data_IF_410695658288
#
_entry.id   IF_410695658288
#
_cell.length_a   1.000
_cell.length_b   1.000
_cell.length_c   1.000
_cell.angle_alpha   90.00
_cell.angle_beta   90.00
_cell.angle_gamma   90.00
#
_symmetry.space_group_name_H-M   'P 1'
#
loop_
_entity.id
_entity.type
_entity.pdbx_description
1 polymer ?
#
# COMPACT_ATOMS: atom_id res chain seq x y z
N UNK A 1 -47.68 8.92 29.00
CA UNK A 1 -47.49 7.72 27.84
C UNK A 1 -46.01 8.66 27.10
N UNK A 2 -45.07 9.30 27.51
CA UNK A 2 -44.61 10.12 26.97
C UNK A 2 -42.71 9.33 27.60
N UNK A 3 -42.90 8.19 28.16
CA UNK A 3 -41.81 7.62 28.93
C UNK A 3 -41.42 6.71 27.87
N UNK A 4 -42.17 5.73 26.95
CA UNK A 4 -42.18 4.89 26.16
C UNK A 4 -41.08 5.17 25.19
N UNK A 5 -41.10 6.37 24.23
CA UNK A 5 -40.94 6.96 23.21
C UNK A 5 -39.44 7.35 23.05
N UNK A 6 -38.86 7.27 24.24
CA UNK A 6 -37.56 8.36 24.27
C UNK A 6 -36.42 6.90 24.42
N UNK A 7 -37.07 5.59 25.18
CA UNK A 7 -36.10 4.54 24.64
C UNK A 7 -35.70 4.15 23.43
N UNK A 8 -36.42 3.59 22.99
CA UNK A 8 -36.93 2.97 21.27
C UNK A 8 -35.45 3.33 20.78
N UNK A 9 -35.72 4.89 20.40
CA UNK A 9 -34.37 5.77 19.70
C UNK A 9 -33.29 5.93 20.10
N UNK A 10 -32.61 5.38 21.32
CA UNK A 10 -31.63 5.33 21.80
C UNK A 10 -30.89 4.33 21.15
N UNK A 11 -31.67 3.14 21.10
CA UNK A 11 -31.23 1.89 20.82
C UNK A 11 -30.99 1.44 19.16
N UNK A 12 -31.74 2.46 18.56
CA UNK A 12 -31.25 2.52 16.78
C UNK A 12 -30.41 3.61 16.94
N UNK A 13 -29.62 4.21 17.27
CA UNK A 13 -29.01 5.26 16.79
C UNK A 13 -27.12 3.97 16.92
N UNK A 14 -27.07 3.79 17.78
CA UNK A 14 -25.81 3.13 17.73
C UNK A 14 -25.56 1.97 16.77
N UNK A 15 -26.68 1.35 16.13
CA UNK A 15 -26.82 0.26 15.08
C UNK A 15 -26.64 0.92 14.27
N UNK A 16 -27.03 2.05 13.65
CA UNK A 16 -27.46 3.03 12.61
C UNK A 16 -25.93 3.65 12.34
N UNK A 17 -25.35 3.89 13.58
CA UNK A 17 -24.26 4.15 13.36
C UNK A 17 -22.92 3.38 13.05
N UNK A 18 -22.93 1.91 13.56
CA UNK A 18 -22.04 0.88 13.10
C UNK A 18 -22.39 0.57 12.06
N UNK A 19 -23.61 0.70 11.39
CA UNK A 19 -23.82 0.21 10.12
C UNK A 19 -23.18 1.30 9.32
N UNK A 20 -23.13 2.41 9.14
CA UNK A 20 -22.79 3.38 8.34
C UNK A 20 -20.84 3.27 8.80
N UNK A 21 -20.32 2.75 9.44
CA UNK A 21 -19.06 2.34 9.85
C UNK A 21 -18.23 1.56 9.28
N UNK A 22 -19.19 0.37 9.23
CA UNK A 22 -19.14 -0.87 8.49
C UNK A 22 -19.35 -0.71 7.06
N UNK A 23 -19.84 0.33 6.64
CA UNK A 23 -20.43 0.00 5.21
C UNK A 23 -18.88 1.46 4.90
N UNK A 24 -18.27 2.26 5.48
CA UNK A 24 -17.61 2.78 5.13
C UNK A 24 -15.71 1.97 5.37
N UNK A 25 -16.03 1.18 5.70
CA UNK A 25 -14.85 0.09 6.12
C UNK A 25 -15.09 -0.87 4.72
N UNK A 26 -16.26 -1.25 4.41
CA UNK A 26 -16.44 -2.09 3.10
C UNK A 26 -16.23 -1.15 1.99
N UNK A 27 -16.08 -0.02 2.11
CA UNK A 27 -16.43 0.89 0.81
C UNK A 27 -14.31 1.67 0.55
N UNK A 28 -13.41 0.73 1.20
CA UNK A 28 -12.35 0.78 1.37
C UNK A 28 -11.42 -0.28 0.56
N UNK A 29 -11.11 -0.64 -0.19
CA UNK A 29 -10.09 -0.42 -1.14
C UNK A 29 -10.04 -0.62 -3.57
N UNK A 30 -10.92 -0.16 -3.25
CA UNK A 30 -11.00 0.59 -4.53
C UNK A 30 -9.64 1.27 -4.80
N UNK A 31 -8.82 1.05 -6.23
CA UNK A 31 -7.48 1.89 -6.10
C UNK A 31 -7.77 3.15 -5.66
N UNK A 32 -6.63 3.50 -5.59
CA UNK A 32 -6.51 4.92 -4.90
C UNK A 32 -6.18 5.64 -6.26
N UNK A 33 -6.98 6.70 -6.36
CA UNK A 33 -7.52 7.32 -7.55
C UNK A 33 -6.29 8.59 -7.64
N UNK A 34 -5.66 8.59 -6.63
CA UNK A 34 -3.97 9.50 -6.82
C UNK A 34 -3.76 9.00 -5.59
N UNK A 35 -2.49 9.46 -5.12
CA UNK A 35 -1.50 9.41 -3.88
C UNK A 35 -1.21 10.89 -3.99
N UNK A 36 -0.49 11.01 -2.24
CA UNK A 36 -0.42 12.34 -2.22
C UNK A 36 0.52 12.28 -0.45
N UNK A 37 1.22 13.06 -0.53
CA UNK A 37 1.72 13.50 0.92
C UNK A 37 1.97 14.75 0.99
N UNK A 38 2.27 15.18 2.48
CA UNK A 38 2.53 16.20 2.44
C UNK A 38 3.03 16.31 4.14
N UNK A 39 4.84 16.95 3.89
CA UNK A 39 5.58 16.53 4.68
C UNK A 39 5.87 17.56 5.55
N UNK A 40 6.42 18.23 6.82
CA UNK A 40 6.69 19.28 6.98
C UNK A 40 8.55 19.42 7.23
N UNK A 41 8.73 20.48 6.49
CA UNK A 41 10.63 20.88 6.64
C UNK A 41 10.42 22.19 7.45
N UNK A 42 11.86 22.56 7.77
CA UNK A 42 11.86 23.86 7.89
C UNK A 42 11.58 25.10 6.64
N UNK A 43 11.49 26.28 6.70
CA UNK A 43 10.94 27.60 5.91
C UNK A 43 12.45 27.75 6.89
N UNK A 44 12.73 28.72 5.06
CA UNK A 44 13.88 29.97 4.94
C UNK A 44 13.45 30.53 5.78
N UNK A 45 12.70 31.13 6.52
CA UNK A 45 12.01 32.18 7.40
C UNK A 45 11.66 31.20 8.63
N UNK A 46 12.83 31.66 9.62
CA UNK A 46 13.21 31.23 11.15
C UNK A 46 11.90 30.94 11.50
N UNK A 47 10.80 31.55 12.14
CA UNK A 47 9.78 31.27 12.47
C UNK A 47 8.50 30.23 12.03
N UNK A 48 8.96 29.89 10.55
CA UNK A 48 7.83 29.30 9.67
C UNK A 48 8.15 27.84 9.63
N UNK A 49 7.46 27.16 9.19
CA UNK A 49 7.89 25.71 8.35
C UNK A 49 7.37 25.94 7.11
N UNK A 50 7.94 24.84 6.50
CA UNK A 50 7.13 24.84 5.23
C UNK A 50 6.60 23.31 5.26
N UNK A 51 5.16 23.31 4.46
CA UNK A 51 4.50 22.14 3.83
C UNK A 51 4.59 21.79 2.88
N UNK A 52 5.23 20.84 2.76
CA UNK A 52 5.66 20.53 1.55
C UNK A 52 4.80 19.29 0.88
N UNK A 53 3.95 19.35 -0.56
CA UNK A 53 2.48 18.68 -1.33
C UNK A 53 3.40 18.41 -2.37
N UNK A 54 3.42 16.72 -1.94
CA UNK A 54 3.35 16.10 -3.90
C UNK A 54 1.97 15.09 -3.90
N UNK A 55 1.81 15.15 -5.34
CA UNK A 55 0.55 14.47 -5.84
C UNK A 55 0.94 13.93 -6.44
N UNK A 56 0.45 12.61 -7.47
CA UNK A 56 0.78 11.45 -8.58
C UNK A 56 -0.49 11.34 -8.60
N UNK A 57 -0.95 11.62 -9.81
CA UNK A 57 -2.58 11.25 -10.24
C UNK A 57 -1.86 9.98 -11.78
N UNK A 58 -2.16 8.75 -11.64
CA UNK A 58 -1.84 7.99 -12.70
C UNK A 58 -3.02 8.01 -13.85
N UNK A 59 -2.33 7.48 -14.75
CA UNK A 59 -3.27 7.76 -15.52
C UNK A 59 -4.07 6.65 -15.89
N UNK A 60 -4.31 5.43 -15.52
CA UNK A 60 -5.23 4.65 -15.45
C UNK A 60 -6.22 4.77 -14.18
N UNK A 61 -6.13 6.01 -13.38
CA UNK A 61 -7.38 6.53 -12.54
C UNK A 61 -8.06 7.79 -13.11
N UNK A 62 -8.13 7.73 -14.51
CA UNK A 62 -8.56 9.30 -15.09
C UNK A 62 -9.48 8.08 -16.18
N UNK A 63 -10.39 9.53 -16.93
CA UNK A 63 -11.21 8.54 -18.13
C UNK A 63 -10.78 9.23 -18.89
N UNK A 64 -10.10 8.24 -20.00
CA UNK A 64 -9.75 8.91 -21.14
C UNK A 64 -11.11 8.32 -22.35
N UNK A 65 -11.40 9.50 -23.14
CA UNK A 65 -12.38 9.34 -24.65
C UNK A 65 -11.17 9.73 -26.10
N UNK A 66 -11.87 8.65 -27.07
CA UNK A 66 -11.30 8.93 -28.44
C UNK A 66 -11.41 10.23 -29.07
N UNK A 67 -10.85 11.05 -29.29
CA UNK A 67 -11.15 12.17 -29.79
C UNK A 67 -10.23 12.42 -31.51
N UNK A 68 -10.61 12.08 -32.45
CA UNK A 68 -10.26 11.91 -33.19
C UNK A 68 -8.89 10.65 -33.30
N UNK A 69 -7.81 11.12 -33.49
CA UNK A 69 -6.43 9.97 -33.37
C UNK A 69 -5.92 9.78 -32.18
N UNK A 70 -6.21 10.71 -31.26
CA UNK A 70 -5.77 10.55 -29.75
C UNK A 70 -7.14 9.94 -28.39
N UNK A 71 -6.63 9.63 -27.26
CA UNK A 71 -7.19 9.75 -26.21
C UNK A 71 -6.63 11.13 -25.45
N UNK A 72 -8.20 11.43 -25.08
CA UNK A 72 -8.09 12.44 -23.86
C UNK A 72 -8.71 12.55 -22.85
N UNK A 73 -7.99 12.82 -21.73
CA UNK A 73 -8.29 13.02 -20.37
C UNK A 73 -8.51 14.67 -19.54
N UNK A 74 -9.82 14.98 -19.26
CA UNK A 74 -9.37 16.29 -18.32
C UNK A 74 -9.78 16.03 -17.13
N UNK A 75 -9.06 17.35 -16.02
CA UNK A 75 -9.08 17.21 -14.74
C UNK A 75 -8.74 18.20 -14.55
N UNK A 76 -9.56 18.67 -13.07
CA UNK A 76 -8.73 19.25 -12.29
C UNK A 76 -8.31 18.96 -10.85
N UNK A 77 -7.44 19.49 -10.83
CA UNK A 77 -6.70 18.70 -9.36
C UNK A 77 -6.75 20.20 -8.36
N UNK A 78 -7.18 20.10 -6.92
CA UNK A 78 -7.21 21.04 -6.02
C UNK A 78 -6.73 20.73 -4.70
N UNK A 79 -5.24 21.63 -4.48
CA UNK A 79 -4.88 21.69 -3.16
C UNK A 79 -5.16 22.63 -1.94
N UNK A 80 -5.79 21.96 -0.58
CA UNK A 80 -6.25 22.81 0.09
C UNK A 80 -5.48 22.94 1.40
N UNK A 81 -5.13 23.81 2.16
CA UNK A 81 -4.78 23.72 3.33
C UNK A 81 -5.69 24.20 4.45
N UNK A 82 -5.90 23.70 5.61
CA UNK A 82 -6.97 24.16 6.55
C UNK A 82 -5.97 23.90 8.01
N UNK A 83 -6.41 24.68 8.95
CA UNK A 83 -6.17 25.11 10.27
C UNK A 83 -6.78 24.26 11.26
N UNK A 84 -6.74 24.13 12.13
CA UNK A 84 -6.69 22.98 13.03
C UNK A 84 -8.62 23.30 13.07
N UNK A 85 -9.13 24.92 12.94
CA UNK A 85 -10.74 25.25 13.11
C UNK A 85 -11.45 24.44 12.14
N UNK A 86 -10.52 24.46 11.21
CA UNK A 86 -10.74 23.80 9.77
C UNK A 86 -11.08 25.10 8.82
N UNK A 87 -10.76 26.18 9.51
CA UNK A 87 -10.52 27.53 8.32
C UNK A 87 -9.90 27.07 7.30
N UNK A 88 -10.22 27.12 5.88
CA UNK A 88 -9.39 27.55 4.42
C UNK A 88 -7.98 28.43 5.22
N UNK A 89 -6.83 28.02 4.61
CA UNK A 89 -6.06 29.28 4.69
C UNK A 89 -5.51 29.63 3.13
N UNK A 90 -5.45 28.24 2.31
CA UNK A 90 -4.32 28.52 1.08
C UNK A 90 -5.57 27.34 -0.17
N UNK A 91 -5.39 27.89 -0.92
CA UNK A 91 -5.91 26.91 -2.01
C UNK A 91 -5.64 27.24 -2.97
N UNK A 92 -5.35 26.18 -3.83
CA UNK A 92 -4.90 26.36 -5.21
C UNK A 92 -5.52 25.44 -6.05
N UNK A 93 -5.72 25.34 -7.04
CA UNK A 93 -6.24 24.43 -8.47
C UNK A 93 -5.46 23.90 -9.63
N UNK A 94 -5.44 23.66 -10.19
CA UNK A 94 -4.71 22.93 -11.67
C UNK A 94 -5.57 22.24 -12.49
N UNK A 95 -6.26 23.10 -13.24
CA UNK A 95 -6.59 22.29 -14.28
C UNK A 95 -5.79 21.77 -15.33
N UNK A 96 -6.11 20.29 -15.63
CA UNK A 96 -5.20 19.49 -16.79
C UNK A 96 -5.75 19.18 -17.86
N UNK A 97 -5.11 18.98 -19.16
CA UNK A 97 -5.82 18.33 -20.16
C UNK A 97 -4.52 17.31 -20.72
N UNK A 98 -4.94 16.15 -20.46
CA UNK A 98 -3.78 15.08 -21.36
C UNK A 98 -4.18 14.41 -22.59
N UNK A 99 -3.37 14.26 -23.34
CA UNK A 99 -3.39 13.66 -25.06
C UNK A 99 -2.31 12.45 -25.08
N UNK A 100 -3.07 11.45 -25.38
CA UNK A 100 -2.23 9.87 -25.53
C UNK A 100 -2.50 9.40 -26.77
N UNK A 101 -2.01 8.82 -27.48
CA UNK A 101 -1.87 7.81 -29.11
C UNK A 101 -2.59 6.80 -28.73
N UNK A 102 -2.19 6.09 -28.03
CA UNK A 102 -1.85 4.35 -27.67
C UNK A 102 -2.77 4.50 -26.69
N UNK A 103 -4.29 3.82 -26.93
CA UNK A 103 -4.84 3.49 -25.99
C UNK A 103 -4.51 2.81 -24.15
N UNK A 104 -2.90 1.62 -24.51
CA UNK A 104 -2.42 1.52 -23.51
C UNK A 104 -1.72 2.43 -22.41
N UNK A 105 -1.46 3.29 -23.17
CA UNK A 105 -0.70 4.68 -22.31
C UNK A 105 -1.86 5.48 -21.70
N UNK A 106 -3.18 4.74 -21.70
CA UNK A 106 -4.25 5.46 -20.73
C UNK A 106 -4.65 4.62 -19.73
N UNK A 107 -4.04 3.38 -19.77
CA UNK A 107 -4.68 2.58 -18.63
C UNK A 107 -3.48 2.40 -17.68
N UNK A 108 -4.07 1.93 -16.36
CA UNK A 108 -2.72 1.73 -15.18
C UNK A 108 -1.30 1.11 -15.78
N UNK A 109 -1.62 -0.17 -16.75
CA UNK A 109 -0.34 -0.81 -16.64
C UNK A 109 0.53 0.14 -17.64
N UNK A 110 0.30 1.03 -18.36
CA UNK A 110 1.51 2.25 -18.97
C UNK A 110 2.37 2.71 -17.61
N UNK A 111 2.09 2.65 -16.07
CA UNK A 111 2.98 3.22 -15.59
C UNK A 111 3.31 4.54 -15.84
N UNK A 112 2.18 5.46 -16.58
CA UNK A 112 2.31 6.90 -16.80
C UNK A 112 1.42 7.55 -15.27
N UNK A 113 2.01 8.89 -15.14
CA UNK A 113 1.77 9.52 -14.07
C UNK A 113 1.74 10.97 -13.97
N UNK A 114 0.44 12.07 -13.81
CA UNK A 114 1.27 13.50 -13.66
C UNK A 114 1.51 13.69 -12.05
N UNK A 115 2.39 14.32 -11.58
CA UNK A 115 3.01 14.78 -10.46
C UNK A 115 2.71 16.25 -10.29
N UNK A 116 2.37 16.63 -9.22
CA UNK A 116 1.95 18.21 -8.95
C UNK A 116 2.70 18.44 -7.67
N UNK A 117 3.85 19.59 -7.49
CA UNK A 117 4.32 19.59 -5.96
C UNK A 117 4.10 21.41 -5.41
N UNK A 118 3.30 21.39 -4.49
CA UNK A 118 3.46 22.61 -3.90
C UNK A 118 3.89 22.69 -2.79
N UNK A 119 3.90 24.06 -2.11
CA UNK A 119 4.44 24.51 -1.09
C UNK A 119 3.78 25.47 -0.07
N UNK A 120 3.45 25.19 1.09
CA UNK A 120 2.85 26.36 1.96
C UNK A 120 3.41 26.54 3.02
N UNK A 121 4.11 28.10 3.45
CA UNK A 121 4.51 28.68 4.51
C UNK A 121 3.80 28.73 5.79
N UNK A 122 3.50 27.92 6.93
CA UNK A 122 3.27 27.93 7.96
C UNK A 122 3.64 28.16 9.45
N UNK A 123 2.80 28.65 10.49
CA UNK A 123 3.58 28.62 11.83
C UNK A 123 3.23 27.37 12.38
N UNK A 124 3.67 27.14 13.34
CA UNK A 124 3.90 26.08 14.08
C UNK A 124 2.29 25.96 14.51
N UNK A 125 1.86 24.74 14.32
CA UNK A 125 0.52 23.93 14.46
C UNK A 125 0.09 22.96 13.58
N UNK A 126 -1.48 22.44 13.97
CA UNK A 126 -1.65 21.13 13.30
C UNK A 126 -2.48 21.89 12.11
N UNK A 127 -2.25 20.91 11.14
CA UNK A 127 -2.93 21.37 9.90
C UNK A 127 -3.65 20.27 8.89
N UNK A 128 -4.46 20.30 8.02
CA UNK A 128 -5.04 19.27 7.20
C UNK A 128 -4.82 19.71 5.75
N UNK A 129 -4.50 18.95 4.92
CA UNK A 129 -4.06 19.34 3.69
C UNK A 129 -5.41 18.26 3.03
N UNK A 130 -6.15 18.98 1.98
CA UNK A 130 -7.30 18.47 1.61
C UNK A 130 -6.56 18.27 0.18
N UNK A 131 -7.15 17.30 -0.28
CA UNK A 131 -6.66 17.14 -2.02
C UNK A 131 -7.55 16.57 -2.53
N UNK A 132 -8.44 17.11 -3.42
CA UNK A 132 -9.18 16.85 -4.14
C UNK A 132 -9.14 16.81 -5.98
N UNK A 133 -9.29 15.70 -6.69
CA UNK A 133 -9.29 15.63 -8.05
C UNK A 133 -10.50 15.17 -8.81
N UNK A 134 -11.31 16.31 -9.59
CA UNK A 134 -12.55 16.22 -10.36
C UNK A 134 -12.12 15.79 -11.89
N UNK A 135 -12.18 14.47 -12.26
CA UNK A 135 -12.61 14.12 -13.62
C UNK A 135 -13.68 14.74 -14.42
N UNK A 136 -13.43 15.50 -15.29
CA UNK A 136 -14.43 16.12 -16.19
C UNK A 136 -15.01 15.18 -17.16
N UNK A 137 -14.37 13.68 -17.83
CA UNK A 137 -14.76 13.15 -18.42
C UNK A 137 -15.70 12.18 -18.04
N UNK A 138 -15.79 11.54 -17.15
CA UNK A 138 -16.11 10.95 -15.74
C UNK A 138 -17.61 11.46 -14.87
N UNK A 139 -17.15 12.95 -14.80
CA UNK A 139 -18.18 13.80 -14.01
C UNK A 139 -17.66 13.55 -12.42
N UNK A 140 -16.77 12.11 -11.85
CA UNK A 140 -16.14 11.72 -10.76
C UNK A 140 -15.53 13.01 -10.04
N UNK A 141 -15.51 13.08 -8.45
CA UNK A 141 -14.94 14.07 -7.94
C UNK A 141 -14.33 12.54 -6.67
N UNK A 142 -12.93 12.64 -6.37
CA UNK A 142 -12.28 12.17 -5.67
C UNK A 142 -11.40 13.16 -4.52
N UNK A 143 -11.33 12.83 -3.22
CA UNK A 143 -10.87 13.71 -2.24
C UNK A 143 -10.49 12.77 -1.05
N UNK A 144 -9.05 13.21 -0.57
CA UNK A 144 -8.42 12.66 -0.22
C UNK A 144 -7.82 14.09 1.24
N UNK A 145 -7.46 13.56 2.69
CA UNK A 145 -7.01 14.49 3.43
C UNK A 145 -6.19 14.00 4.51
N UNK A 146 -4.70 14.75 4.48
CA UNK A 146 -3.66 14.15 5.39
C UNK A 146 -3.47 15.45 6.80
N UNK A 147 -3.59 15.05 7.62
CA UNK A 147 -3.23 15.62 8.97
C UNK A 147 -1.68 15.81 8.87
N UNK A 148 -1.24 16.94 8.85
CA UNK A 148 0.70 16.68 9.44
C UNK A 148 0.85 18.36 10.38
N UNK A 149 1.77 17.68 11.39
CA UNK A 149 1.83 19.05 12.56
C UNK A 149 3.44 19.61 11.90
N UNK A 150 3.06 21.17 11.89
CA UNK A 150 4.19 22.16 11.21
C UNK A 150 4.70 22.14 12.93
N UNK A 151 5.98 21.88 13.02
CA UNK A 151 7.13 22.47 14.10
C UNK A 151 7.76 23.83 14.03
N UNK A 152 7.64 24.44 14.82
CA UNK A 152 8.98 25.56 15.11
C UNK A 152 10.27 24.72 15.30
N UNK A 153 10.96 24.47 13.72
CA UNK A 153 12.05 24.12 14.02
C UNK A 153 13.25 24.74 14.74
N UNK A 154 13.49 26.21 14.41
CA UNK A 154 14.49 26.84 15.28
C UNK A 154 13.91 27.17 16.79
N UNK A 155 13.05 26.08 17.53
CA UNK A 155 13.30 26.14 18.95
C UNK A 155 13.94 25.14 19.50
N UNK A 156 14.51 24.27 18.70
CA UNK A 156 15.24 23.06 19.13
C UNK A 156 16.44 23.21 18.89
N UNK A 157 17.49 22.73 19.65
CA UNK A 157 19.03 23.07 18.93
C UNK A 157 19.41 22.17 18.27
N UNK A 158 18.58 20.70 18.04
CA UNK A 158 18.87 20.17 17.01
C UNK A 158 17.17 19.40 16.70
N UNK A 159 17.36 19.41 15.34
CA UNK A 159 15.82 19.14 14.89
C UNK A 159 15.85 18.15 13.17
N UNK A 160 15.13 16.67 13.60
CA UNK A 160 14.72 16.26 11.75
C UNK A 160 13.29 16.59 11.57
N UNK A 161 13.30 16.74 9.58
CA UNK A 161 12.14 16.88 9.15
C UNK A 161 10.93 15.59 9.60
N UNK A 162 9.79 16.09 9.00
CA UNK A 162 9.58 15.26 8.40
C UNK A 162 9.81 13.86 7.68
N UNK A 163 9.36 12.69 7.76
CA UNK A 163 9.78 11.44 6.70
C UNK A 163 9.25 11.69 5.69
N UNK A 164 10.31 11.37 4.60
CA UNK A 164 9.36 11.37 3.31
C UNK A 164 10.01 9.72 2.77
N UNK A 165 8.96 9.01 2.27
CA UNK A 165 9.49 7.83 1.86
C UNK A 165 9.84 7.77 -0.35
N UNK A 166 11.18 7.03 -0.55
CA UNK A 166 11.61 7.31 -2.03
C UNK A 166 11.66 5.92 -1.96
N UNK A 167 11.09 5.76 -3.59
CA UNK A 167 11.87 4.48 -4.34
C UNK A 167 13.14 4.71 -5.40
N UNK A 168 13.54 5.80 -5.25
CA UNK A 168 14.99 5.99 -5.80
C UNK A 168 15.34 7.16 -5.33
N UNK A 169 16.88 6.87 -5.42
CA UNK A 169 18.44 8.25 -5.43
C UNK A 169 18.61 8.47 -6.01
N UNK A 170 19.61 9.06 -7.22
CA UNK A 170 20.69 9.00 -7.85
C UNK A 170 21.47 10.27 -7.36
N UNK A 171 22.59 10.49 -7.40
CA UNK A 171 23.69 11.28 -6.59
C UNK A 171 24.29 11.91 -8.40
N UNK A 172 24.21 13.30 -9.11
CA UNK A 172 24.43 13.26 -10.04
C UNK A 172 25.17 14.76 -10.02
N UNK A 173 26.44 14.79 -10.14
CA UNK A 173 27.72 16.18 -10.05
C UNK A 173 27.18 16.81 -8.93
N UNK A 174 26.99 15.70 -7.54
CA UNK A 174 26.64 16.73 -6.31
C UNK A 174 25.33 17.30 -6.10
N UNK A 175 24.15 16.96 -6.49
CA UNK A 175 22.90 17.12 -6.60
C UNK A 175 21.91 15.90 -6.52
N UNK A 176 21.44 15.43 -5.78
CA UNK A 176 20.16 14.26 -5.62
C UNK A 176 19.19 14.66 -6.79
N UNK A 177 19.47 13.39 -7.39
CA UNK A 177 17.82 13.49 -8.08
C UNK A 177 16.86 12.28 -7.35
N UNK A 178 15.61 12.75 -7.09
CA UNK A 178 15.05 12.08 -5.90
C UNK A 178 13.38 11.42 -6.60
N UNK A 179 12.89 10.11 -6.68
CA UNK A 179 11.55 9.69 -7.01
C UNK A 179 10.76 9.39 -5.30
N UNK A 180 9.96 10.26 -4.90
CA UNK A 180 9.12 10.19 -4.00
C UNK A 180 8.27 8.84 -3.95
N UNK A 181 8.08 8.34 -3.68
CA UNK A 181 7.41 7.70 -3.21
C UNK A 181 5.74 7.79 -2.11
N UNK A 182 5.01 8.00 -3.03
CA UNK A 182 3.58 8.57 -2.37
C UNK A 182 2.67 8.04 -1.73
N UNK A 183 2.62 6.53 -1.93
CA UNK A 183 1.78 5.60 -1.35
C UNK A 183 2.32 5.33 -0.18
N UNK A 184 1.43 5.10 1.01
CA UNK A 184 1.96 4.71 1.92
C UNK A 184 1.84 3.12 2.07
N UNK A 185 1.81 2.41 1.48
CA UNK A 185 1.91 1.07 0.79
C UNK A 185 3.34 0.58 0.66
N UNK A 186 4.20 0.18 1.37
CA UNK A 186 5.83 -0.01 0.67
C UNK A 186 6.13 -1.53 0.71
N UNK A 187 4.65 -2.17 0.69
CA UNK A 187 4.72 -3.24 0.08
C UNK A 187 4.79 -4.14 -1.26
N UNK A 188 4.82 -3.46 -2.17
CA UNK A 188 5.54 -3.11 -3.63
C UNK A 188 7.25 -2.65 -3.68
N UNK A 189 7.64 -2.80 -2.38
CA UNK A 189 9.14 -1.80 -2.83
C UNK A 189 9.92 -3.17 -2.17
N UNK A 190 11.04 -3.15 -3.07
CA UNK A 190 11.95 -4.04 -2.36
C UNK A 190 12.98 -3.59 -1.64
N UNK A 191 13.28 -2.58 -2.09
CA UNK A 191 13.83 -1.79 -1.12
C UNK A 191 13.18 0.42 -1.21
N UNK A 192 13.61 0.58 -0.27
CA UNK A 192 13.04 2.26 -0.67
C UNK A 192 13.79 2.83 0.45
N UNK A 193 14.09 3.97 0.22
CA UNK A 193 14.95 5.19 0.93
C UNK A 193 14.07 6.04 2.09
N UNK A 194 14.41 6.84 3.25
CA UNK A 194 13.75 7.44 3.68
C UNK A 194 14.38 8.38 3.94
N UNK A 195 13.84 9.69 3.55
CA UNK A 195 14.72 11.36 3.42
C UNK A 195 13.95 12.15 4.43
N UNK A 196 15.17 12.95 4.96
CA UNK A 196 14.63 13.98 5.76
C UNK A 196 15.74 14.79 5.68
N UNK A 197 15.42 15.76 6.14
CA UNK A 197 16.68 17.02 6.61
C UNK A 197 16.87 16.92 7.97
N UNK A 198 17.95 17.53 8.12
CA UNK A 198 18.46 17.84 9.76
C UNK A 198 19.08 19.77 10.03
N UNK A 199 18.43 19.73 10.81
CA UNK A 199 18.29 21.31 11.55
C UNK A 199 19.26 21.57 13.11
N UNK A 200 20.40 22.31 12.77
CA UNK A 200 21.06 22.58 13.67
C UNK A 200 21.00 24.17 14.28
N UNK A 201 20.64 24.92 15.29
CA UNK A 201 20.59 26.44 15.96
C UNK A 201 22.45 26.52 15.86
N UNK A 202 22.79 25.84 16.52
CA UNK A 202 24.66 26.10 16.89
C UNK A 202 25.89 25.27 16.35
N UNK A 203 25.56 24.82 15.18
CA UNK A 203 26.34 23.96 14.33
C UNK A 203 27.00 23.09 15.43
N UNK A 204 26.68 22.16 16.45
CA UNK A 204 27.33 21.93 17.45
C UNK A 204 27.77 20.00 17.15
N UNK A 205 27.18 19.82 16.50
CA UNK A 205 27.61 18.65 15.37
C UNK A 205 28.18 18.45 14.01
N UNK A 206 29.31 17.69 14.02
CA UNK A 206 29.70 17.44 12.46
C UNK A 206 29.39 16.03 12.35
N UNK A 207 28.53 15.08 12.82
CA UNK A 207 28.50 13.93 12.61
C UNK A 207 27.31 13.54 13.54
N UNK A 208 26.74 12.73 13.50
CA UNK A 208 24.99 11.98 14.04
C UNK A 208 25.23 10.75 13.55
N UNK A 209 24.63 9.76 14.53
CA UNK A 209 24.24 8.55 14.09
C UNK A 209 22.81 8.46 14.22
N UNK A 210 22.45 7.37 12.96
CA UNK A 210 21.15 7.14 13.01
C UNK A 210 20.78 5.99 13.33
N UNK A 211 19.95 5.87 13.74
CA UNK A 211 18.79 4.37 14.21
C UNK A 211 17.57 4.31 13.41
N UNK A 212 16.52 3.33 12.86
CA UNK A 212 15.30 3.21 12.33
C UNK A 212 14.67 2.21 13.04
N UNK A 213 13.77 2.29 13.46
CA UNK A 213 12.95 1.33 14.46
C UNK A 213 11.53 1.09 13.56
N UNK A 214 11.15 -0.02 13.16
CA UNK A 214 9.68 -0.55 12.93
C UNK A 214 9.32 -0.87 14.49
N UNK A 215 7.56 -0.64 14.49
CA UNK A 215 6.89 -0.82 15.01
C UNK A 215 5.45 -1.37 15.26
N UNK A 216 4.78 -2.13 15.22
CA UNK A 216 3.42 -2.79 15.05
C UNK A 216 2.74 -1.93 15.71
N UNK A 217 1.41 -1.72 15.25
CA UNK A 217 0.15 -1.05 15.75
C UNK A 217 0.08 -0.59 17.10
N UNK A 218 0.52 -1.79 18.36
CA UNK A 218 -0.10 -2.20 19.53
C UNK A 218 1.68 -1.13 19.90
N UNK A 219 2.62 -0.71 19.37
CA UNK A 219 3.79 -0.22 19.54
C UNK A 219 5.17 -1.03 19.97
N UNK A 220 4.99 -2.71 19.74
CA UNK A 220 6.01 -3.34 19.88
C UNK A 220 6.88 -2.83 18.52
N UNK A 221 8.32 -3.14 19.07
CA UNK A 221 9.52 -2.91 18.12
C UNK A 221 9.71 -4.16 17.69
N UNK A 222 9.23 -4.30 16.33
CA UNK A 222 9.26 -5.64 15.28
C UNK A 222 10.87 -5.48 14.75
N UNK A 223 11.35 -4.63 14.50
CA UNK A 223 12.63 -4.64 13.79
C UNK A 223 13.60 -3.00 14.19
N UNK A 224 14.96 -3.35 14.58
CA UNK A 224 15.96 -2.13 14.46
C UNK A 224 17.24 -2.18 14.06
N UNK A 225 17.17 -1.51 13.07
CA UNK A 225 18.45 -1.41 11.91
C UNK A 225 19.53 -0.87 12.94
N UNK A 226 21.06 -1.92 12.74
CA UNK A 226 22.03 -1.32 12.45
C UNK A 226 22.56 0.49 12.71
N UNK A 227 22.98 1.02 13.46
CA UNK A 227 23.15 2.02 13.48
C UNK A 227 24.32 2.49 12.49
N UNK A 228 24.31 3.33 11.69
CA UNK A 228 25.05 4.25 10.74
C UNK A 228 25.14 5.67 11.34
N UNK A 229 26.60 5.84 10.72
CA UNK A 229 27.00 7.64 11.33
C UNK A 229 27.31 8.24 9.95
N UNK A 230 26.40 9.29 10.06
CA UNK A 230 26.13 10.56 8.76
C UNK A 230 26.97 11.73 9.22
N UNK A 231 28.10 12.41 8.62
CA UNK A 231 28.13 13.78 8.31
C UNK A 231 27.02 15.07 8.10
N UNK A 232 27.35 15.51 9.09
CA UNK A 232 26.28 16.52 8.66
C UNK A 232 26.81 18.00 8.89
N UNK A 233 26.49 18.88 7.64
CA UNK A 233 27.07 20.40 8.00
C UNK A 233 25.94 21.39 7.59
N UNK A 234 26.10 21.86 8.97
CA UNK A 234 25.13 22.60 8.93
C UNK A 234 23.64 21.89 9.04
N UNK A 235 22.63 22.59 7.83
CA UNK A 235 21.46 21.68 7.37
C UNK A 235 21.94 20.78 6.43
N UNK A 236 21.47 19.23 6.53
CA UNK A 236 21.62 18.10 5.64
C UNK A 236 20.96 17.36 5.69
N UNK A 237 20.42 16.81 4.17
CA UNK A 237 19.48 16.35 3.54
C UNK A 237 20.29 14.87 4.02
N UNK A 238 19.69 13.66 4.24
CA UNK A 238 19.74 12.10 4.74
C UNK A 238 18.94 11.45 4.06
N UNK A 239 19.50 10.56 3.32
CA UNK A 239 19.15 9.19 2.53
C UNK A 239 19.51 7.82 3.47
N UNK A 240 18.47 7.63 4.37
CA UNK A 240 18.72 6.12 5.24
C UNK A 240 17.96 5.34 4.34
N UNK A 241 18.57 4.04 3.73
CA UNK A 241 18.25 2.98 2.77
C UNK A 241 17.52 1.84 3.84
N UNK A 242 16.10 1.69 3.47
CA UNK A 242 15.01 1.33 4.35
C UNK A 242 15.02 0.01 3.44
N UNK A 243 15.88 -1.50 3.87
CA UNK A 243 14.64 -2.62 3.41
C UNK A 243 14.31 -3.46 3.81
N UNK A 244 13.56 -4.19 3.53
CA UNK A 244 12.39 -5.32 4.13
C UNK A 244 12.81 -5.97 5.03
N UNK A 245 12.30 -6.08 6.83
CA UNK A 245 12.71 -7.19 7.08
C UNK A 245 12.27 -8.33 6.94
N UNK A 246 12.62 -9.32 7.25
CA UNK A 246 12.33 -10.78 6.54
C UNK A 246 11.31 -11.13 7.10
N UNK A 247 11.09 -10.85 8.67
CA UNK A 247 9.51 -11.29 9.31
C UNK A 247 8.35 -10.04 9.46
N UNK A 248 9.03 -9.32 8.56
CA UNK A 248 7.43 -8.17 8.01
C UNK A 248 6.24 -8.62 7.47
N UNK A 249 5.44 -9.10 8.29
CA UNK A 249 4.34 -9.46 7.56
C UNK A 249 2.95 -8.56 6.93
N UNK A 250 2.34 -8.38 6.15
CA UNK A 250 0.95 -7.85 5.98
C UNK A 250 0.64 -7.07 7.60
N UNK A 251 0.35 -5.80 7.39
CA UNK A 251 -0.09 -4.59 8.41
C UNK A 251 0.34 -3.58 8.23
N UNK A 252 0.09 -2.63 9.38
CA UNK A 252 0.02 -1.25 9.44
C UNK A 252 1.18 -1.27 10.54
N UNK A 253 1.98 -0.44 10.11
CA UNK A 253 3.35 -0.09 10.95
C UNK A 253 3.70 1.02 11.23
N UNK A 254 4.94 1.63 12.04
CA UNK A 254 5.55 3.06 12.18
C UNK A 254 6.75 3.20 11.84
N UNK A 255 7.40 3.43 11.39
CA UNK A 255 9.05 3.70 11.33
C UNK A 255 9.08 5.23 12.26
N UNK A 256 10.07 4.65 13.41
CA UNK A 256 10.70 5.37 14.19
C UNK A 256 12.02 6.16 13.61
N UNK A 257 12.23 7.10 13.34
CA UNK A 257 13.84 7.67 13.14
C UNK A 257 14.50 8.13 14.10
N UNK A 258 15.52 7.78 14.54
CA UNK A 258 15.72 8.40 16.22
C UNK A 258 17.65 8.86 15.65
N UNK A 259 17.52 10.19 15.60
CA UNK A 259 19.00 10.78 15.89
C UNK A 259 19.86 11.19 16.85
N UNK A 260 20.97 10.16 17.13
CA UNK A 260 21.42 10.06 18.23
C UNK A 260 22.53 11.38 18.39
N UNK A 261 23.68 10.99 19.43
CA UNK A 261 24.80 11.68 19.74
C UNK A 261 25.75 10.93 19.03
N UNK A 262 27.08 11.58 18.15
CA UNK A 262 27.83 10.70 18.14
C UNK A 262 28.73 9.45 18.96
N UNK A 263 28.62 8.37 18.64
CA UNK A 263 29.32 7.48 20.03
C UNK A 263 28.21 7.04 20.96
N UNK A 264 27.14 7.88 20.52
CA UNK A 264 25.62 7.31 21.88
C UNK A 264 26.23 5.66 21.93
N UNK A 265 25.56 5.29 23.53
CA UNK A 265 25.65 3.76 23.80
C UNK A 265 24.78 2.90 22.77
N UNK A 266 24.86 1.73 22.43
CA UNK A 266 24.29 0.68 21.36
C UNK A 266 23.33 -0.18 22.44
N UNK A 267 23.25 -0.22 23.94
CA UNK A 267 22.07 -0.65 24.78
C UNK A 267 20.54 -0.73 24.14
N UNK A 268 19.49 -1.54 24.44
CA UNK A 268 18.70 -1.78 23.85
C UNK A 268 17.69 -1.01 24.62
N UNK A 269 17.74 0.14 24.74
CA UNK A 269 17.33 1.52 25.53
C UNK A 269 18.36 2.45 25.13
N UNK A 270 17.55 3.43 24.27
CA UNK A 270 18.72 4.77 24.32
C UNK A 270 18.32 5.46 25.33
N UNK A 271 19.36 5.96 26.06
CA UNK A 271 18.83 7.01 27.31
C UNK A 271 18.70 8.34 26.97
N UNK A 272 17.68 9.14 27.16
CA UNK A 272 16.99 9.75 26.62
C UNK A 272 17.90 11.28 26.40
N UNK A 273 19.13 11.46 27.13
CA UNK A 273 20.42 12.46 26.83
C UNK A 273 21.06 12.53 26.02
N UNK A 274 20.93 11.35 25.25
CA UNK A 274 21.73 10.39 23.45
C UNK A 274 20.96 11.06 22.86
N UNK A 275 19.75 11.42 22.98
CA UNK A 275 18.56 11.36 21.65
C UNK A 275 18.66 12.99 21.32
N UNK A 276 18.87 13.61 19.88
CA UNK A 276 18.60 14.76 19.91
C UNK A 276 17.60 15.12 18.96
N UNK A 277 17.13 14.25 18.11
CA UNK A 277 15.43 14.26 17.80
C UNK A 277 15.36 13.00 17.06
N UNK A 278 13.79 12.99 17.22
CA UNK A 278 13.13 11.68 16.46
C UNK A 278 11.29 12.10 15.12
N UNK A 279 11.70 11.56 14.69
CA UNK A 279 10.42 11.70 13.53
C UNK A 279 9.75 10.27 13.50
N UNK A 280 8.54 10.41 12.88
CA UNK A 280 8.06 8.80 12.80
C UNK A 280 6.73 9.06 11.76
N UNK A 281 6.99 7.96 11.24
CA UNK A 281 5.88 7.89 10.27
C UNK A 281 4.67 6.77 10.07
N UNK A 282 3.41 6.46 9.74
CA UNK A 282 3.24 5.34 9.46
C UNK A 282 3.80 5.18 8.52
N UNK A 283 3.15 3.87 8.26
CA UNK A 283 3.48 3.14 6.92
C UNK A 283 2.53 1.68 7.16
N UNK A 284 2.23 1.30 5.18
CA UNK A 284 1.14 0.27 5.39
C UNK A 284 2.52 -0.85 4.59
N UNK A 285 2.17 -2.52 5.14
CA UNK A 285 3.11 -3.33 3.71
C UNK A 285 1.61 -4.52 3.59
N UNK A 286 1.64 -4.33 2.46
CA UNK A 286 0.82 -4.94 1.76
C UNK A 286 0.97 -5.08 0.19
N UNK A 287 1.68 -6.49 -0.13
CA UNK A 287 2.17 -6.18 -1.57
C UNK A 287 0.80 -6.35 -2.71
N UNK A 288 0.99 -4.86 -3.77
CA UNK A 288 0.04 -5.30 -4.73
C UNK A 288 -0.37 -6.46 -5.21
N UNK A 289 -1.35 -7.25 -5.49
CA UNK A 289 -1.72 -8.25 -6.14
C UNK A 289 -1.33 -7.95 -7.67
N UNK A 290 -1.70 -7.25 -8.38
CA UNK A 290 -1.05 -6.55 -9.85
C UNK A 290 0.36 -6.80 -9.80
N UNK A 291 1.00 -6.21 -9.00
CA UNK A 291 2.54 -6.05 -8.99
C UNK A 291 3.23 -7.35 -8.64
N UNK A 292 2.46 -8.06 -8.09
CA UNK A 292 3.18 -9.29 -7.58
C UNK A 292 3.09 -10.44 -8.95
N UNK A 293 1.46 -10.39 -9.53
CA UNK A 293 1.30 -11.16 -10.81
C UNK A 293 2.21 -10.41 -11.93
N UNK A 294 2.54 -8.90 -12.20
CA UNK A 294 3.53 -8.70 -13.27
C UNK A 294 4.59 -8.94 -12.65
N UNK A 295 5.35 -8.57 -11.44
CA UNK A 295 6.64 -9.23 -11.56
C UNK A 295 6.87 -10.78 -12.59
N UNK A 296 6.10 -11.77 -12.47
CA UNK A 296 6.52 -12.81 -13.07
C UNK A 296 5.55 -12.92 -14.03
N UNK A 297 4.91 -12.42 -15.32
CA UNK A 297 3.63 -12.58 -15.55
C UNK A 297 3.52 -14.36 -16.40
N UNK A 298 5.09 -15.01 -16.79
CA UNK A 298 5.21 -16.40 -16.78
C UNK A 298 4.08 -16.78 -16.10
N UNK A 299 4.42 -16.70 -14.65
CA UNK A 299 4.08 -17.62 -13.39
C UNK A 299 2.66 -17.74 -13.43
N UNK A 300 2.16 -16.09 -13.48
CA UNK A 300 0.93 -16.21 -13.66
C UNK A 300 -0.01 -16.50 -14.58
N UNK A 301 0.34 -16.67 -15.51
CA UNK A 301 -0.50 -17.75 -16.78
C UNK A 301 -0.55 -18.74 -16.17
N UNK A 302 0.63 -19.57 -15.64
CA UNK A 302 0.35 -20.93 -15.54
C UNK A 302 -0.46 -20.92 -13.94
N UNK A 303 -0.58 -19.97 -13.11
CA UNK A 303 -1.68 -19.90 -12.16
C UNK A 303 -2.70 -20.10 -12.80
N UNK A 304 -3.05 -19.32 -14.14
CA UNK A 304 -4.73 -19.71 -14.19
C UNK A 304 -5.63 -20.94 -14.60
N UNK A 305 -4.62 -21.90 -14.56
CA UNK A 305 -5.18 -23.11 -14.44
C UNK A 305 -6.54 -23.34 -13.52
N UNK A 306 -6.63 -22.50 -12.60
CA UNK A 306 -8.23 -22.75 -11.84
C UNK A 306 -9.05 -22.48 -12.34
N UNK A 307 -9.22 -21.00 -13.11
CA UNK A 307 -10.00 -20.31 -13.53
C UNK A 307 -10.16 -20.33 -15.51
N UNK A 308 -9.17 -20.26 -16.70
CA UNK A 308 -8.92 -20.13 -17.34
C UNK A 308 -9.20 -22.13 -18.01
N UNK A 309 -9.59 -22.24 -19.49
CA UNK A 309 -9.28 -23.48 -19.90
C UNK A 309 -8.04 -23.29 -20.70
N UNK A 310 -7.56 -24.43 -20.89
CA UNK A 310 -6.60 -24.53 -21.68
C UNK A 310 -5.81 -24.01 -23.16
N UNK A 311 -7.55 -23.45 -23.86
CA UNK A 311 -7.16 -22.84 -24.66
C UNK A 311 -6.73 -21.08 -24.25
N UNK A 312 -7.48 -20.63 -23.67
CA UNK A 312 -7.58 -19.21 -23.20
C UNK A 312 -5.43 -19.19 -23.16
N UNK A 313 -5.18 -19.91 -21.94
CA UNK A 313 -4.12 -20.04 -21.61
C UNK A 313 -2.76 -20.60 -22.61
N UNK A 314 -2.99 -21.33 -23.97
CA UNK A 314 -2.32 -21.05 -24.87
C UNK A 314 -2.38 -20.24 -25.99
N UNK A 315 -3.47 -19.12 -26.05
CA UNK A 315 -3.48 -18.15 -26.75
C UNK A 315 -2.57 -17.36 -26.22
N UNK A 316 -2.97 -16.95 -25.20
CA UNK A 316 -1.65 -16.50 -24.19
C UNK A 316 -0.50 -16.07 -24.61
N UNK A 317 0.08 -17.80 -24.57
CA UNK A 317 1.38 -17.96 -24.66
C UNK A 317 1.82 -18.04 -25.84
N UNK A 318 0.97 -18.04 -27.07
CA UNK A 318 0.92 -17.77 -28.86
C UNK A 318 1.69 -16.62 -28.48
N UNK A 319 1.77 -15.21 -27.89
CA UNK A 319 1.93 -13.86 -28.16
C UNK A 319 3.68 -14.13 -28.34
N UNK A 320 3.87 -13.54 -29.48
CA UNK A 320 5.74 -13.42 -29.33
C UNK A 320 6.42 -12.12 -28.91
N UNK A 321 5.67 -11.11 -28.37
CA UNK A 321 6.05 -10.16 -27.68
C UNK A 321 5.88 -10.29 -25.90
N UNK A 322 6.49 -9.97 -25.22
CA UNK A 322 5.78 -10.12 -23.27
C UNK A 322 4.44 -9.06 -23.46
N UNK A 323 4.64 -7.28 -23.96
CA UNK A 323 3.53 -6.68 -24.56
C UNK A 323 2.41 -7.44 -25.10
N UNK A 324 2.39 -8.44 -26.30
CA UNK A 324 1.61 -9.13 -26.96
C UNK A 324 0.55 -9.85 -25.68
N UNK A 325 1.85 -10.62 -24.90
CA UNK A 325 1.25 -11.42 -23.80
C UNK A 325 0.91 -10.83 -22.65
N UNK A 326 0.86 -9.77 -22.21
CA UNK A 326 0.29 -9.01 -21.09
C UNK A 326 -0.95 -8.80 -21.51
N UNK A 327 -1.26 -7.97 -22.78
CA UNK A 327 -2.14 -7.67 -23.53
C UNK A 327 -3.28 -9.01 -23.10
N UNK A 328 -3.05 -9.81 -24.06
CA UNK A 328 -3.62 -11.34 -24.03
C UNK A 328 -4.33 -12.14 -22.61
N UNK A 329 -3.19 -11.33 -21.51
CA UNK A 329 -3.36 -11.71 -20.23
C UNK A 329 -4.74 -10.69 -19.89
N UNK A 330 -4.70 -9.64 -20.05
CA UNK A 330 -5.80 -8.54 -19.64
C UNK A 330 -7.00 -8.76 -20.22
N UNK A 331 -6.95 -8.83 -21.26
CA UNK A 331 -8.11 -9.21 -22.04
C UNK A 331 -8.73 -10.35 -21.41
N UNK A 332 -8.04 -11.29 -21.41
CA UNK A 332 -8.96 -12.60 -20.34
C UNK A 332 -9.15 -12.45 -18.86
N UNK A 333 -8.81 -11.36 -18.19
CA UNK A 333 -9.60 -11.12 -16.74
C UNK A 333 -10.51 -10.20 -17.35
N UNK A 334 -10.45 -8.81 -18.25
CA UNK A 334 -11.52 -8.09 -18.73
C UNK A 334 -12.73 -8.95 -19.14
N UNK A 335 -12.95 -10.10 -20.00
CA UNK A 335 -14.06 -10.81 -19.74
C UNK A 335 -14.55 -10.96 -18.57
N UNK A 336 -13.86 -11.45 -17.60
CA UNK A 336 -14.43 -12.02 -16.19
C UNK A 336 -14.71 -10.93 -15.45
N UNK A 337 -14.38 -9.91 -15.65
CA UNK A 337 -14.53 -8.11 -15.12
C UNK A 337 -16.13 -8.18 -14.40
N UNK A 338 -16.40 -8.25 -13.13
CA UNK A 338 -17.66 -8.67 -12.97
C UNK A 338 -18.69 -7.09 -12.95
N UNK A 339 -17.73 -5.44 -12.79
CA UNK A 339 -17.68 -4.38 -12.99
C UNK A 339 -17.56 -3.71 -13.86
N UNK A 340 -17.71 -3.99 -15.21
CA UNK A 340 -16.14 -3.76 -16.77
C UNK A 340 -16.59 -1.70 -16.70
N UNK A 341 -17.37 -1.52 -15.79
CA UNK A 341 -17.32 0.03 -15.62
C UNK A 341 -16.41 0.54 -14.58
N UNK A 342 -15.75 0.01 -14.33
CA UNK A 342 -14.61 0.74 -13.03
C UNK A 342 -13.05 -0.31 -13.76
N UNK A 343 -12.10 0.53 -13.36
CA UNK A 343 -10.79 0.06 -13.35
C UNK A 343 -10.40 -0.93 -12.59
N UNK A 344 -11.06 -1.20 -11.48
CA UNK A 344 -10.82 -2.01 -10.61
C UNK A 344 -11.89 -3.61 -11.00
N UNK A 345 -10.89 -4.75 -11.60
CA UNK A 345 -11.17 -5.87 -11.51
C UNK A 345 -11.39 -7.10 -10.56
N UNK A 346 -12.20 -7.04 -9.79
CA UNK A 346 -12.70 -7.50 -8.25
C UNK A 346 -12.14 -9.00 -8.49
N UNK A 347 -12.67 -9.81 -9.94
CA UNK A 347 -12.43 -11.45 -10.14
C UNK A 347 -10.50 -11.65 -9.97
N UNK A 348 -10.18 -10.57 -11.04
CA UNK A 348 -8.26 -10.51 -10.85
C UNK A 348 -7.99 -10.85 -9.56
N UNK A 349 -8.67 -9.40 -9.06
CA UNK A 349 -7.80 -9.13 -7.74
C UNK A 349 -8.07 -10.60 -6.50
N UNK A 350 -9.36 -10.93 -6.33
CA UNK A 350 -9.84 -12.09 -5.39
C UNK A 350 -8.91 -13.47 -5.75
N UNK A 351 -8.79 -13.73 -6.83
CA UNK A 351 -8.05 -14.98 -7.63
C UNK A 351 -6.52 -15.03 -7.20
N UNK A 352 -6.31 -13.81 -7.18
CA UNK A 352 -4.44 -14.07 -7.28
C UNK A 352 -4.42 -13.43 -5.86
N UNK A 353 -5.06 -12.70 -4.99
CA UNK A 353 -5.15 -12.84 -3.66
C UNK A 353 -5.34 -14.52 -2.79
N UNK A 354 -6.30 -15.30 -3.55
CA UNK A 354 -6.17 -16.66 -2.68
C UNK A 354 -5.13 -17.19 -3.43
N UNK A 355 -4.43 -16.93 -4.62
CA UNK A 355 -2.86 -17.66 -5.04
C UNK A 355 -1.88 -17.62 -4.43
N UNK A 356 -1.85 -15.93 -3.52
CA UNK A 356 -1.07 -15.49 -2.37
C UNK A 356 -1.31 -16.20 -1.55
N UNK A 357 -2.45 -16.20 -0.88
CA UNK A 357 -2.70 -16.91 0.55
C UNK A 357 -2.49 -18.33 0.32
N UNK A 358 -2.47 -18.77 -0.53
CA UNK A 358 -2.40 -20.52 -0.77
C UNK A 358 -0.93 -20.69 -0.63
N UNK A 359 0.27 -19.67 -1.52
CA UNK A 359 1.38 -19.75 -1.26
C UNK A 359 2.35 -19.50 -0.40
N UNK A 360 1.20 -18.52 0.87
CA UNK A 360 2.46 -18.26 1.97
C UNK A 360 1.50 -20.00 3.03
N UNK A 361 0.46 -20.07 3.51
CA UNK A 361 -0.27 -20.63 4.01
C UNK A 361 -0.01 -22.45 3.74
N UNK A 362 0.12 -22.91 2.65
CA UNK A 362 -0.09 -24.53 2.00
C UNK A 362 1.14 -24.79 1.87
N UNK A 363 2.46 -23.94 1.78
CA UNK A 363 4.07 -24.39 0.98
C UNK A 363 4.11 -25.30 1.90
N UNK A 364 4.57 -26.56 1.16
CA UNK A 364 5.70 -27.66 0.83
C UNK A 364 6.70 -27.61 0.11
N UNK A 365 6.98 -29.06 -0.47
CA UNK A 365 8.08 -29.21 -1.38
C UNK A 365 7.48 -28.31 -2.70
N UNK A 366 6.24 -27.98 -3.00
CA UNK A 366 5.80 -27.33 -4.19
C UNK A 366 5.56 -25.96 -4.01
N UNK A 367 4.82 -25.46 -4.72
CA UNK A 367 3.90 -23.95 -4.02
C UNK A 367 2.60 -24.35 -3.96
N UNK A 368 2.50 -23.68 -2.76
CA UNK A 368 1.57 -23.30 -2.18
C UNK A 368 0.30 -23.57 -2.90
N UNK A 369 -0.31 -23.25 -4.14
CA UNK A 369 -1.27 -23.19 -5.08
C UNK A 369 -1.48 -24.67 -5.43
N UNK A 370 -0.09 -25.10 -5.74
CA UNK A 370 -0.27 -26.63 -6.49
C UNK A 370 -1.15 -27.26 -5.58
N UNK A 371 -0.77 -27.31 -4.19
CA UNK A 371 -0.80 -28.59 -2.89
C UNK A 371 -2.65 -28.55 -3.48
N UNK A 372 -3.14 -29.75 -2.61
CA UNK A 372 -4.45 -30.39 -2.31
C UNK A 372 -4.99 -29.03 -1.93
N UNK A 373 -4.50 -28.48 -0.86
CA UNK A 373 -5.43 -27.41 0.06
C UNK A 373 -5.17 -26.44 -0.90
N UNK A 374 -4.57 -26.04 -1.39
CA UNK A 374 -4.02 -24.59 -2.59
C UNK A 374 -5.28 -24.61 -3.30
N UNK A 375 -5.57 -25.70 -4.18
CA UNK A 375 -6.45 -25.58 -5.57
C UNK A 375 -7.70 -25.69 -4.49
N UNK A 376 -8.29 -25.87 -3.75
CA UNK A 376 -9.64 -26.61 -3.08
C UNK A 376 -9.81 -24.74 -2.65
N UNK A 377 -8.57 -24.03 -2.18
CA UNK A 377 -8.84 -22.88 -1.53
C UNK A 377 -8.73 -21.74 -2.40
N UNK A 378 -7.83 -21.79 -3.50
CA UNK A 378 -7.88 -21.12 -4.59
C UNK A 378 -9.44 -20.79 -5.80
N UNK A 379 -10.17 -22.70 -5.39
CA UNK A 379 -11.55 -22.52 -6.39
C UNK A 379 -12.78 -21.86 -5.42
N UNK A 380 -12.58 -22.34 -4.55
CA UNK A 380 -13.68 -22.25 -3.24
C UNK A 380 -13.77 -21.42 -2.25
N UNK A 381 -12.82 -20.44 -2.27
CA UNK A 381 -11.85 -19.67 -1.20
C UNK A 381 -11.85 -20.59 0.25
N UNK A 382 -11.77 -19.02 1.15
CA UNK A 382 -11.99 -19.76 2.80
C UNK A 382 -13.07 -21.10 3.01
N UNK A 383 -12.80 -21.97 3.90
CA UNK A 383 -13.49 -22.49 4.30
C UNK A 383 -14.51 -22.03 5.69
N UNK A 384 -15.79 -22.63 6.08
CA UNK A 384 -16.66 -21.56 6.73
C UNK A 384 -15.78 -22.43 8.49
N UNK A 385 -15.35 -23.66 7.94
CA UNK A 385 -14.40 -23.94 8.96
C UNK A 385 -13.58 -25.03 9.37
N UNK A 386 -12.51 -24.66 10.04
CA UNK A 386 -11.29 -26.07 9.93
C UNK A 386 -11.61 -26.61 10.94
N UNK A 387 -11.59 -27.90 11.00
CA UNK A 387 -11.24 -28.81 12.09
C UNK A 387 -9.84 -29.86 12.20
N UNK A 388 -8.71 -29.40 12.91
CA UNK A 388 -7.66 -30.17 12.86
C UNK A 388 -8.05 -31.19 13.97
N UNK A 389 -7.24 -32.87 13.56
CA UNK A 389 -7.30 -34.22 14.10
C UNK A 389 -6.54 -34.94 13.88
N UNK A 390 -5.36 -35.62 14.87
CA UNK A 390 -4.48 -36.44 15.14
C UNK A 390 -4.93 -37.86 15.30
N UNK A 391 -4.68 -38.48 14.37
CA UNK A 391 -4.82 -40.43 15.11
C UNK A 391 -3.57 -40.80 15.51
N UNK A 392 -3.66 -40.79 16.63
CA UNK A 392 -2.25 -41.34 17.39
C UNK A 392 -1.90 -42.80 16.83
N UNK A 393 -3.01 -43.77 16.32
CA UNK A 393 -2.32 -45.33 16.06
C UNK A 393 -1.45 -45.18 15.12
N UNK A 394 -1.55 -44.34 13.67
CA UNK A 394 -1.18 -44.31 12.78
C UNK A 394 -0.50 -42.89 12.73
N UNK A 395 0.14 -42.19 13.32
CA UNK A 395 0.54 -41.09 13.24
C UNK A 395 0.33 -39.96 12.00
N UNK A 396 -0.81 -40.05 12.19
CA UNK A 396 -1.58 -38.96 10.93
C UNK A 396 -2.17 -37.78 11.69
N UNK A 397 -1.99 -36.82 10.59
CA UNK A 397 -3.15 -35.66 11.14
C UNK A 397 -4.07 -35.83 10.09
N UNK A 398 -5.14 -35.09 10.34
CA UNK A 398 -6.12 -34.82 9.45
C UNK A 398 -6.70 -33.05 9.47
N UNK A 399 -6.76 -32.54 8.27
CA UNK A 399 -7.66 -31.45 8.51
C UNK A 399 -8.33 -31.67 7.58
N UNK A 400 -9.95 -31.47 8.21
CA UNK A 400 -11.33 -31.23 7.58
C UNK A 400 -11.83 -30.10 7.64
N UNK A 401 -12.22 -29.37 6.15
CA UNK A 401 -12.91 -28.33 5.89
C UNK A 401 -13.91 -28.29 5.58
N UNK A 402 -14.86 -27.23 6.67
CA UNK A 402 -16.14 -27.33 5.78
C UNK A 402 -16.67 -26.29 5.17
N UNK A 403 -17.79 -26.36 4.12
CA UNK A 403 -17.51 -25.15 3.42
C UNK A 403 -19.51 -25.50 3.57
N UNK A 404 -20.81 -24.20 2.74
CA UNK A 404 -21.59 -25.09 2.91
C UNK A 404 -23.05 -25.86 2.62
N UNK A 405 -22.02 -26.56 1.57
CA UNK A 405 -22.72 -27.23 0.93
C UNK A 405 -21.54 -28.89 0.79
N UNK A 406 -20.74 -28.72 1.38
CA UNK A 406 -19.44 -30.20 1.01
C UNK A 406 -18.28 -29.97 1.78
N UNK A 407 -18.00 -30.90 2.28
CA UNK A 407 -16.86 -30.91 3.28
C UNK A 407 -15.34 -31.47 2.58
N UNK A 408 -13.99 -31.46 3.14
CA UNK A 408 -13.13 -31.85 2.16
C UNK A 408 -12.10 -32.34 3.37
N UNK A 409 -11.92 -33.39 3.27
CA UNK A 409 -10.73 -34.00 4.20
C UNK A 409 -9.22 -34.28 3.61
N UNK A 410 -8.15 -33.39 4.44
CA UNK A 410 -6.78 -33.65 4.43
C UNK A 410 -6.38 -34.22 4.83
N UNK A 411 -5.38 -35.22 4.44
CA UNK A 411 -4.45 -35.95 5.01
C UNK A 411 -3.06 -36.02 5.12
N UNK A 412 -1.75 -35.91 5.98
CA UNK A 412 -0.55 -35.88 6.13
C UNK A 412 0.09 -36.90 6.83
N UNK A 413 0.19 -37.54 5.28
CA UNK A 413 0.62 -38.95 5.35
C UNK A 413 1.91 -39.23 5.71
N UNK A 414 2.66 -38.27 5.56
CA UNK A 414 4.14 -37.75 5.93
C UNK A 414 4.90 -37.66 7.51
N UNK A 415 3.82 -36.75 7.98
CA UNK A 415 3.86 -35.82 9.44
C UNK A 415 5.30 -34.47 8.65
N UNK A 416 4.68 -33.89 7.84
CA UNK A 416 5.76 -32.68 7.40
C UNK A 416 4.77 -31.70 6.81
N UNK A 417 3.68 -31.57 6.72
CA UNK A 417 2.67 -31.00 6.46
C UNK A 417 2.30 -31.02 5.04
N UNK A 418 2.14 -32.21 4.20
CA UNK A 418 1.94 -32.03 3.22
C UNK A 418 0.76 -33.07 3.04
N UNK A 419 -0.43 -31.93 2.87
CA UNK A 419 -1.49 -32.49 3.50
C UNK A 419 -2.63 -33.22 1.93
N UNK A 420 -2.79 -33.96 1.85
CA UNK A 420 -3.38 -34.32 0.68
C UNK A 420 -5.05 -34.64 0.97
N UNK A 421 -5.32 -34.64 -0.19
CA UNK A 421 -7.35 -35.02 -0.52
C UNK A 421 -6.58 -36.51 0.04
N UNK A 422 -8.12 -36.71 0.90
CA UNK A 422 -8.29 -38.25 1.37
C UNK A 422 -9.25 -39.07 0.04
N UNK A 423 -10.02 -38.32 -0.28
CA UNK A 423 -10.74 -38.38 -1.48
C UNK A 423 -10.47 -37.71 -2.51
N UNK A 424 -9.85 -37.73 -3.94
CA UNK A 424 -9.58 -36.48 -4.69
C UNK A 424 -10.86 -36.93 -5.35
N UNK A 425 -11.35 -35.70 -5.69
CA UNK A 425 -12.83 -35.35 -5.69
C UNK A 425 -12.54 -35.26 -7.86
N UNK A 426 -13.35 -35.12 -8.13
CA UNK A 426 -13.57 -35.10 -9.79
C UNK A 426 -13.89 -33.37 -10.00
N UNK A 427 -12.61 -32.99 -9.80
CA UNK A 427 -12.76 -31.41 -9.52
C UNK A 427 -12.90 -30.74 -11.13
N UNK A 428 -14.21 -30.42 -11.26
CA UNK A 428 -14.29 -30.23 -12.81
C UNK A 428 -14.72 -28.27 -12.61
N UNK A 429 -14.69 -28.04 -11.54
CA UNK A 429 -14.95 -26.44 -10.91
C UNK A 429 -14.04 -25.56 -11.60
N UNK A 430 -14.22 -24.25 -11.86
CA UNK A 430 -13.39 -23.68 -12.29
C UNK A 430 -13.86 -22.83 -10.89
N UNK A 431 -12.78 -21.61 -10.41
CA UNK A 431 -12.88 -20.03 -9.83
C UNK A 431 -14.26 -19.60 -10.48
N UNK A 432 -14.85 -18.71 -9.56
CA UNK A 432 -16.40 -18.05 -10.02
C UNK A 432 -16.19 -16.86 -9.12
N UNK A 433 -15.63 -15.56 -9.62
CA UNK A 433 -15.95 -14.39 -8.29
C UNK A 433 -17.43 -14.48 -7.80
N UNK A 434 -17.71 -14.32 -6.45
CA UNK A 434 -19.30 -14.11 -5.67
C UNK A 434 -18.51 -12.76 -5.01
N UNK A 435 -19.78 -11.78 -5.14
CA UNK A 435 -19.68 -10.81 -4.65
C UNK A 435 -20.22 -10.71 -2.90
#
# INVERSE_FOLDING_TARGET
MEYILNNSMKKVFPILFILAILINVLKSKADEPFFFDAICFKSQIDTLSRIDIYVLVPYGSLSFFKTGDRYVAEFDLSISLKDSTGKSLKSKSYPKKIFEKEQLETIGFSGKYQVFFDSFEVREGTYSVFVSLYDKNSATTYSKSRTTNALNFSRFEFAISGLMFLSDVEELNGKYKITPFLSDNLGNLDKAFIFFETYQKTKKYDSIDIVYLIRDFKGKEIFRSSRKRYSIKDNAQLFVSFSKPANLGQGTYNIRVVALKPGASYDSLFKDYEILSIAERGFEFSPSIMNLVLSNLDKSIRQLKYVAYQSDIDYINEAKTYEEKLNRFLEFWKKLDPTPSTEFNEAFEEYYQRIYYANTAFKSYMEGWQTDRGMVYVVLGPPATIQTQTDFAYNRSYEIWNYSNRTFIFVDYTGFGDYRLYSPPSFSEKYSYKP
#
